data_IF_417998681404
#
_entry.id   IF_417998681404
#
_cell.length_a   1.000
_cell.length_b   1.000
_cell.length_c   1.000
_cell.angle_alpha   90.00
_cell.angle_beta   90.00
_cell.angle_gamma   90.00
#
_symmetry.space_group_name_H-M   'P 1'
#
loop_
_entity.id
_entity.type
_entity.pdbx_description
1 polymer ?
#
# COMPACT_ATOMS: atom_id res chain seq x y z
N UNK A 1 -6.12 -1.87 11.70
CA UNK A 1 -7.06 -2.86 10.91
C UNK A 1 -8.73 -3.27 11.96
N UNK A 2 -9.34 -3.51 11.28
CA UNK A 2 -11.07 -3.69 11.71
C UNK A 2 -11.37 -5.22 11.62
N UNK A 3 -11.73 -5.62 12.18
CA UNK A 3 -12.42 -7.19 12.03
C UNK A 3 -13.77 -7.14 12.89
N UNK A 4 -14.77 -8.08 12.43
CA UNK A 4 -15.89 -8.85 12.61
C UNK A 4 -16.16 -9.91 13.13
N UNK A 5 -14.60 -10.80 12.84
CA UNK A 5 -14.45 -12.65 12.96
C UNK A 5 -14.44 -13.40 11.70
N UNK A 6 -15.14 -12.42 10.44
CA UNK A 6 -15.16 -13.02 9.42
C UNK A 6 -14.80 -12.13 8.20
N UNK A 7 -14.74 -10.96 8.26
CA UNK A 7 -14.34 -9.66 7.42
C UNK A 7 -13.14 -9.23 8.00
N UNK A 8 -11.99 -8.69 7.47
CA UNK A 8 -10.89 -7.89 7.94
C UNK A 8 -11.24 -6.47 6.61
N UNK A 9 -10.83 -5.63 7.41
CA UNK A 9 -10.73 -4.54 6.81
C UNK A 9 -9.54 -3.61 7.03
N UNK A 10 -8.49 -2.85 6.56
CA UNK A 10 -7.94 -2.23 6.76
C UNK A 10 -8.72 -0.63 7.49
N UNK A 11 -7.89 0.20 7.46
CA UNK A 11 -7.71 1.49 8.47
C UNK A 11 -7.50 2.38 6.98
N UNK A 12 -8.17 3.19 6.59
CA UNK A 12 -7.95 4.05 5.56
C UNK A 12 -7.15 5.37 5.93
N UNK A 13 -6.54 6.10 4.90
CA UNK A 13 -5.43 6.98 5.64
C UNK A 13 -6.14 8.31 6.05
N UNK A 14 -5.90 8.42 7.21
CA UNK A 14 -6.49 9.20 8.47
C UNK A 14 -7.44 8.89 9.38
N UNK A 15 -7.77 7.82 9.44
CA UNK A 15 -8.30 6.86 10.28
C UNK A 15 -7.29 6.91 11.25
N UNK A 16 -7.38 6.71 12.53
CA UNK A 16 -6.86 6.26 14.02
C UNK A 16 -7.41 5.26 14.50
N UNK A 17 -6.54 4.37 15.18
CA UNK A 17 -6.79 3.48 15.50
C UNK A 17 -7.50 3.65 17.16
N UNK A 18 -6.91 4.48 17.70
CA UNK A 18 -7.53 5.20 18.94
C UNK A 18 -8.97 5.91 19.49
N UNK A 19 -9.39 6.37 18.55
CA UNK A 19 -10.16 7.23 17.35
C UNK A 19 -11.21 6.89 16.75
N UNK A 20 -10.99 6.46 16.00
CA UNK A 20 -12.40 5.45 14.82
C UNK A 20 -13.42 5.27 15.63
N UNK A 21 -14.45 5.50 15.32
CA UNK A 21 -15.77 5.04 16.00
C UNK A 21 -16.62 3.86 15.53
N UNK A 22 -17.18 3.26 15.68
CA UNK A 22 -17.87 1.93 15.97
C UNK A 22 -18.83 1.62 14.11
N UNK A 23 -19.42 3.01 14.44
CA UNK A 23 -20.28 3.30 13.26
C UNK A 23 -19.13 3.26 11.84
N UNK A 24 -17.58 3.88 11.92
CA UNK A 24 -16.64 3.67 10.60
C UNK A 24 -15.96 2.90 10.94
N UNK A 25 -16.01 2.00 11.35
CA UNK A 25 -15.26 0.16 11.87
C UNK A 25 -16.63 -0.16 11.09
N UNK A 26 -17.76 0.33 10.91
CA UNK A 26 -18.99 -0.64 10.42
C UNK A 26 -18.67 -0.88 8.84
N UNK A 27 -18.61 0.58 8.62
CA UNK A 27 -19.02 0.78 7.18
C UNK A 27 -17.72 1.12 6.35
N UNK A 28 -16.12 0.28 6.89
CA UNK A 28 -15.22 -0.41 6.61
C UNK A 28 -15.08 -1.60 6.23
N UNK A 29 -15.85 -2.23 7.49
CA UNK A 29 -16.45 -3.97 6.93
C UNK A 29 -17.35 -3.90 6.03
N UNK A 30 -18.06 -3.22 6.00
CA UNK A 30 -19.62 -3.69 5.12
C UNK A 30 -19.35 -3.59 3.80
N UNK A 31 -18.24 -2.25 3.34
CA UNK A 31 -17.42 -1.93 2.01
C UNK A 31 -16.43 -3.59 1.91
N UNK A 32 -15.81 -3.84 2.60
CA UNK A 32 -14.84 -4.70 2.37
C UNK A 32 -15.86 -6.25 1.97
N UNK A 33 -16.72 -6.37 3.22
CA UNK A 33 -17.79 -7.20 2.25
C UNK A 33 -18.32 -7.20 0.71
N UNK A 34 -18.83 -6.10 0.72
CA UNK A 34 -19.18 -5.84 -0.55
C UNK A 34 -18.43 -5.91 -1.94
N UNK A 35 -16.99 -5.49 -1.63
CA UNK A 35 -16.25 -5.57 -2.76
C UNK A 35 -15.61 -7.38 -3.10
N UNK A 36 -16.26 -8.13 -2.08
CA UNK A 36 -15.60 -9.57 -2.40
C UNK A 36 -13.90 -9.62 -2.10
N UNK A 37 -13.57 -11.24 -3.17
CA UNK A 37 -12.45 -11.50 -2.13
C UNK A 37 -11.76 -11.36 -3.96
N UNK A 38 -10.86 -9.66 -3.44
CA UNK A 38 -10.09 -9.86 -5.06
C UNK A 38 -8.77 -10.59 -5.14
N UNK A 39 -8.83 -10.75 -6.39
CA UNK A 39 -7.76 -11.46 -6.86
C UNK A 39 -6.97 -10.84 -7.02
N UNK A 40 -5.42 -11.13 -6.33
CA UNK A 40 -4.57 -10.04 -6.03
C UNK A 40 -3.44 -11.14 -7.37
N UNK A 41 -3.78 -10.30 -7.92
CA UNK A 41 -2.46 -9.84 -9.67
C UNK A 41 -1.27 -10.49 -8.89
N UNK A 42 -0.28 -11.47 -9.25
CA UNK A 42 0.62 -11.79 -8.79
C UNK A 42 1.37 -10.73 -9.23
N UNK A 43 2.31 -9.76 -7.95
CA UNK A 43 3.30 -8.80 -8.42
C UNK A 43 4.40 -9.66 -9.40
N UNK A 44 4.60 -9.19 -10.34
CA UNK A 44 5.89 -9.74 -10.86
C UNK A 44 6.87 -8.77 -10.22
N UNK A 45 7.90 -9.64 -10.13
CA UNK A 45 8.92 -9.44 -9.03
C UNK A 45 9.97 -8.70 -9.77
N UNK A 46 10.51 -7.24 -9.26
CA UNK A 46 10.71 -6.19 -9.92
C UNK A 46 12.11 -6.52 -10.06
N UNK A 47 12.51 -7.12 -11.61
CA UNK A 47 13.59 -7.38 -11.97
C UNK A 47 14.82 -6.63 -11.11
N UNK A 48 15.70 -6.80 -10.38
CA UNK A 48 16.69 -6.11 -9.69
C UNK A 48 17.82 -5.14 -11.11
N UNK A 49 17.48 -4.59 -11.11
CA UNK A 49 18.60 -3.67 -11.88
C UNK A 49 19.94 -3.14 -10.77
N UNK A 50 21.05 -3.80 -10.87
CA UNK A 50 22.09 -3.95 -10.08
C UNK A 50 22.40 -2.08 -10.13
N UNK A 51 22.93 -1.74 -9.27
CA UNK A 51 23.16 -0.58 -9.24
C UNK A 51 24.36 -0.62 -9.65
N UNK A 52 24.32 0.46 -11.32
CA UNK A 52 25.60 1.09 -11.58
C UNK A 52 26.64 1.52 -11.12
N UNK A 53 27.59 1.57 -11.28
CA UNK A 53 28.78 1.89 -10.13
C UNK A 53 28.66 3.18 -10.60
N UNK A 54 28.77 4.30 -9.32
CA UNK A 54 29.51 5.73 -9.41
C UNK A 54 30.54 5.76 -10.15
N UNK A 55 30.58 6.95 -11.03
CA UNK A 55 31.91 7.10 -12.24
C UNK A 55 31.58 8.60 -11.80
N UNK A 56 32.26 9.00 -10.74
CA UNK A 56 32.62 10.78 -10.39
C UNK A 56 34.10 11.05 -11.57
N UNK A 57 33.97 11.84 -12.81
CA UNK A 57 34.90 12.71 -13.34
C UNK A 57 34.13 13.57 -13.69
N UNK A 58 34.09 14.60 -13.63
CA UNK A 58 34.80 16.04 -13.53
C UNK A 58 35.03 16.38 -14.90
N UNK A 59 33.84 17.63 -15.05
CA UNK A 59 34.96 19.21 -16.06
C UNK A 59 35.05 18.87 -17.42
N UNK A 60 34.75 19.95 -18.11
CA UNK A 60 35.41 20.73 -19.06
C UNK A 60 35.63 20.63 -20.60
N UNK A 61 34.43 21.36 -21.15
CA UNK A 61 35.21 22.31 -22.69
C UNK A 61 35.64 21.53 -23.53
N UNK A 62 35.03 22.65 -24.78
CA UNK A 62 34.82 22.87 -25.80
C UNK A 62 34.18 22.05 -27.33
N UNK A 63 33.39 23.14 -28.06
CA UNK A 63 32.78 22.64 -29.29
C UNK A 63 32.25 24.49 -29.89
#
# INVERSE_FOLDING_TARGET
YVTDGETNASLRKGDDVMSITDDRAAELLADRRARGPVKRAAKKAPVRKTPAKKAVKRAAKKG
#
